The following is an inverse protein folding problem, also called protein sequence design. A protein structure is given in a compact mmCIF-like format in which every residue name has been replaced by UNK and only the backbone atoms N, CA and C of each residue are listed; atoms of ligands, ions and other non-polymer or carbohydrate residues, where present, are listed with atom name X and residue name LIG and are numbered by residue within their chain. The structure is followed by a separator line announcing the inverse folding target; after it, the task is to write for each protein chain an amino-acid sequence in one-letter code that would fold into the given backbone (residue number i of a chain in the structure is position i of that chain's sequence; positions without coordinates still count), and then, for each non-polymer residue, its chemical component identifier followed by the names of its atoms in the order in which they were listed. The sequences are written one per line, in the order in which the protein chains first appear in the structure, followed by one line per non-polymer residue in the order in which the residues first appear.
data_IF_559664461037
#
_entry.id   IF_559664461037
#
_cell.length_a   1.000
_cell.length_b   1.000
_cell.length_c   1.000
_cell.angle_alpha   90.00
_cell.angle_beta   90.00
_cell.angle_gamma   90.00
#
_symmetry.space_group_name_H-M   'P 1'
#
loop_
_entity.id
_entity.type
_entity.pdbx_description
1 polymer ?
#
# COMPACT_ATOMS: atom_id res chain seq x y z
N UNK A 1 13.75 -11.73 -3.60
CA UNK A 1 12.99 -12.01 -4.37
C UNK A 1 11.64 -12.22 -3.30
N UNK A 2 11.34 -11.16 -2.33
CA UNK A 2 10.21 -10.90 -1.75
C UNK A 2 8.96 -10.35 -1.99
N UNK A 3 8.60 -11.19 -3.29
CA UNK A 3 7.47 -10.52 -3.87
C UNK A 3 6.12 -11.13 -3.65
N UNK A 4 5.04 -10.32 -3.65
CA UNK A 4 3.84 -11.66 -3.31
C UNK A 4 4.02 -12.96 -3.15
N UNK A 5 3.05 -13.94 -2.18
CA UNK A 5 3.77 -15.10 -1.83
C UNK A 5 2.78 -15.72 -2.97
N UNK A 6 3.63 -17.16 -3.51
CA UNK A 6 3.12 -17.34 -4.13
C UNK A 6 1.66 -18.08 -3.91
N UNK A 7 0.48 -17.31 -4.92
CA UNK A 7 -0.67 -18.35 -4.32
C UNK A 7 -0.80 -20.24 -5.08
N UNK A 8 -0.02 -21.01 -4.12
CA UNK A 8 -0.70 -22.11 -4.11
C UNK A 8 -2.16 -22.36 -4.10
N UNK A 9 -2.66 -22.14 -4.58
CA UNK A 9 -4.41 -22.02 -4.77
C UNK A 9 -4.96 -23.58 -5.05
N UNK A 10 -4.62 -23.90 -3.45
CA UNK A 10 -5.87 -24.87 -3.35
C UNK A 10 -6.81 -24.39 -2.72
N UNK A 11 -7.98 -24.80 -3.64
CA UNK A 11 -9.79 -24.13 -2.84
C UNK A 11 -9.55 -24.74 -1.34
N UNK A 12 -9.59 -24.11 -0.50
CA UNK A 12 -10.37 -24.89 0.58
C UNK A 12 -11.85 -24.19 1.00
N UNK A 13 -12.56 -24.59 0.82
CA UNK A 13 -13.97 -24.07 1.40
C UNK A 13 -14.05 -22.99 2.35
N UNK A 14 -14.28 -21.93 1.89
CA UNK A 14 -14.89 -20.40 2.27
C UNK A 14 -15.48 -20.50 3.26
N UNK A 15 -15.38 -20.75 5.03
CA UNK A 15 -15.74 -20.86 5.83
C UNK A 15 -16.00 -18.84 6.26
N UNK A 16 -16.78 -18.72 6.17
CA UNK A 16 -17.32 -17.62 6.57
C UNK A 16 -17.59 -17.41 7.80
N UNK A 17 -15.93 -17.32 8.78
CA UNK A 17 -16.57 -16.57 10.05
C UNK A 17 -16.17 -14.72 9.98
N UNK A 18 -17.47 -14.44 10.38
CA UNK A 18 -17.89 -13.09 10.58
C UNK A 18 -16.77 -12.77 11.69
N UNK A 19 -15.42 -12.38 11.72
CA UNK A 19 -14.95 -11.78 12.96
C UNK A 19 -15.04 -10.30 12.62
N UNK A 20 -16.26 -10.01 13.93
CA UNK A 20 -16.83 -8.71 13.59
C UNK A 20 -15.90 -7.72 14.60
N UNK A 21 -14.59 -7.28 13.81
CA UNK A 21 -14.31 -6.20 14.35
C UNK A 21 -14.27 -5.13 13.25
N UNK A 22 -15.42 -4.80 12.74
CA UNK A 22 -15.54 -3.37 11.90
C UNK A 22 -14.63 -2.42 12.65
N UNK A 23 -14.10 -1.46 11.01
CA UNK A 23 -14.03 -0.01 11.45
C UNK A 23 -14.79 0.62 12.37
N UNK A 24 -15.06 1.29 13.41
CA UNK A 24 -16.59 1.76 14.00
C UNK A 24 -17.79 2.31 12.55
N UNK A 25 -18.47 2.51 12.76
CA UNK A 25 -19.28 2.88 11.42
C UNK A 25 -19.26 4.41 11.22
N UNK A 26 -18.81 4.67 10.49
CA UNK A 26 -18.86 6.29 9.83
C UNK A 26 -20.00 6.95 10.43
N UNK A 27 -19.95 7.19 11.97
CA UNK A 27 -21.41 8.80 11.52
C UNK A 27 -21.18 9.53 10.66
N UNK A 28 -22.25 9.97 10.10
CA UNK A 28 -22.19 10.80 8.94
C UNK A 28 -22.09 12.31 9.70
N UNK A 29 -22.16 12.32 11.01
CA UNK A 29 -22.34 13.82 11.43
C UNK A 29 -21.21 14.29 12.72
N UNK A 30 -19.96 13.22 12.14
CA UNK A 30 -19.26 14.18 12.70
C UNK A 30 -18.59 14.92 11.50
N UNK A 31 -18.53 16.66 12.08
CA UNK A 31 -17.70 17.75 10.80
C UNK A 31 -16.70 17.25 10.80
N UNK A 32 -16.42 17.33 9.01
CA UNK A 32 -15.35 17.01 8.42
C UNK A 32 -14.10 17.64 9.42
N UNK A 33 -13.14 17.07 9.72
CA UNK A 33 -12.22 17.53 10.08
C UNK A 33 -11.55 18.83 9.35
N UNK A 34 -11.46 20.28 9.29
CA UNK A 34 -11.77 21.00 8.72
C UNK A 34 -9.99 20.89 7.87
N UNK A 35 -9.99 20.45 6.72
CA UNK A 35 -8.55 19.95 6.04
C UNK A 35 -7.65 20.70 6.09
N UNK A 36 -6.58 20.43 7.09
CA UNK A 36 -5.24 20.70 7.21
C UNK A 36 -4.80 21.25 6.18
N UNK A 37 -4.84 22.32 5.41
CA UNK A 37 -4.07 22.83 4.42
C UNK A 37 -2.90 21.41 4.23
N UNK A 38 -3.58 20.38 3.11
CA UNK A 38 -2.56 19.49 2.78
C UNK A 38 -1.37 20.68 1.98
N UNK A 39 -0.68 20.05 2.80
CA UNK A 39 0.61 21.32 2.25
C UNK A 39 1.21 20.47 0.63
N UNK A 40 1.18 20.80 0.07
CA UNK A 40 1.35 20.12 -1.67
C UNK A 40 2.12 19.64 -1.74
N UNK A 41 2.22 18.45 -1.71
CA UNK A 41 2.80 17.12 -1.93
C UNK A 41 3.26 17.28 -3.27
N UNK A 42 4.10 16.81 -3.70
CA UNK A 42 4.47 16.75 -5.04
C UNK A 42 4.26 14.66 -5.36
N UNK A 43 3.79 14.80 -5.85
CA UNK A 43 3.99 13.07 -6.08
C UNK A 43 4.11 13.06 -7.25
N UNK A 44 5.13 12.50 -7.52
CA UNK A 44 5.97 11.79 -9.30
C UNK A 44 6.43 10.25 -9.38
N UNK A 45 7.33 9.79 -10.28
CA UNK A 45 7.15 8.92 -10.87
C UNK A 45 8.91 9.12 -9.78
N UNK A 46 9.58 7.76 -9.40
CA UNK A 46 11.04 7.92 -8.77
C UNK A 46 11.72 7.65 -9.48
N UNK A 47 12.72 8.13 -9.39
CA UNK A 47 14.35 8.12 -10.20
C UNK A 47 14.61 7.03 -9.94
N UNK A 48 16.12 6.58 -10.68
CA UNK A 48 17.41 5.35 -9.57
C UNK A 48 17.67 6.27 -8.74
N UNK A 49 17.96 7.59 -8.29
CA UNK A 49 18.99 8.29 -7.63
C UNK A 49 18.17 8.59 -6.22
N UNK A 50 16.72 8.00 -6.61
CA UNK A 50 15.42 8.26 -5.32
C UNK A 50 15.82 6.99 -4.40
N UNK A 51 16.91 6.07 -4.84
CA UNK A 51 16.33 4.31 -3.98
C UNK A 51 16.86 4.37 -2.95
N UNK A 52 18.25 5.07 -2.88
CA UNK A 52 18.58 5.33 -1.16
C UNK A 52 17.69 5.86 -0.21
N UNK A 53 16.94 7.30 -0.89
CA UNK A 53 16.24 7.95 -0.01
C UNK A 53 14.95 7.40 0.40
N UNK A 54 14.61 6.84 -0.74
CA UNK A 54 13.11 5.72 0.06
C UNK A 54 13.49 4.42 0.55
N UNK A 55 14.51 3.70 0.54
CA UNK A 55 15.31 2.52 1.43
C UNK A 55 15.41 3.49 3.09
N UNK A 56 15.70 4.46 3.14
CA UNK A 56 16.10 5.21 4.33
C UNK A 56 14.30 5.44 4.84
N UNK A 57 14.16 5.45 4.14
CA UNK A 57 12.16 6.09 4.37
C UNK A 57 11.49 4.99 5.14
N UNK A 58 11.57 3.94 3.99
CA UNK A 58 11.13 2.46 5.10
C UNK A 58 11.46 2.08 5.86
N UNK A 59 12.63 1.89 6.12
CA UNK A 59 13.06 1.73 7.11
C UNK A 59 12.98 2.35 8.50
N UNK A 60 12.34 3.57 8.36
CA UNK A 60 11.77 4.65 9.17
C UNK A 60 10.70 4.29 9.63
N UNK A 61 9.68 3.95 8.30
CA UNK A 61 8.31 4.12 8.12
C UNK A 61 7.72 2.77 8.90
N UNK A 62 8.51 1.35 8.75
CA UNK A 62 8.13 0.19 9.08
C UNK A 62 8.76 -0.18 10.56
N UNK A 63 9.10 0.87 11.07
CA UNK A 63 9.37 0.48 12.41
C UNK A 63 8.13 0.15 13.54
N UNK A 64 7.12 1.28 12.94
CA UNK A 64 5.59 0.84 13.52
C UNK A 64 5.11 -0.35 13.61
N UNK A 65 5.31 -1.20 12.13
CA UNK A 65 5.02 -2.42 11.84
C UNK A 65 5.51 -3.22 12.77
N UNK A 66 7.01 -3.34 13.01
CA UNK A 66 8.14 -3.93 13.48
C UNK A 66 7.86 -4.37 14.90
N UNK A 67 7.81 -3.00 15.40
CA UNK A 67 6.86 -2.82 17.21
C UNK A 67 5.48 -3.59 17.17
N UNK A 68 4.37 -3.18 16.51
CA UNK A 68 3.04 -4.08 15.92
C UNK A 68 3.25 -5.34 16.35
N UNK A 69 4.51 -6.14 15.17
CA UNK A 69 4.64 -7.94 15.28
C UNK A 69 5.54 -8.12 15.97
N UNK A 70 5.90 -7.20 17.08
CA UNK A 70 7.21 -7.76 18.05
C UNK A 70 8.49 -8.50 17.11
N UNK A 71 8.61 -7.85 15.51
CA UNK A 71 9.56 -8.60 14.97
C UNK A 71 10.31 -7.40 14.17
N UNK A 72 11.64 -7.50 14.34
CA UNK A 72 12.37 -6.16 13.38
C UNK A 72 12.96 -6.73 12.06
N UNK A 73 13.10 -8.47 12.12
CA UNK A 73 13.09 -8.78 10.73
C UNK A 73 12.27 -9.13 9.74
N UNK A 74 11.06 -8.29 10.10
CA UNK A 74 10.13 -8.09 9.00
C UNK A 74 10.72 -8.13 7.38
N UNK A 75 10.82 -8.52 6.34
CA UNK A 75 11.19 -8.37 4.97
C UNK A 75 11.15 -6.44 4.78
N UNK A 76 10.15 -5.80 4.39
CA UNK A 76 10.76 -4.39 4.58
C UNK A 76 11.83 -3.97 5.08
N UNK A 77 12.19 -4.19 6.47
CA UNK A 77 13.43 -3.48 7.34
C UNK A 77 14.84 -4.30 6.95
N UNK A 78 14.61 -5.36 6.40
CA UNK A 78 15.89 -6.51 5.92
C UNK A 78 16.06 -5.97 4.83
N UNK A 79 15.32 -5.18 3.72
CA UNK A 79 16.00 -5.37 2.09
C UNK A 79 16.90 -4.71 2.51
N UNK A 80 17.73 -5.04 1.07
CA UNK A 80 18.95 -4.21 0.52
C UNK A 80 18.56 -3.48 -0.40
N UNK A 81 19.61 -2.25 -1.00
CA UNK A 81 19.68 -1.07 -2.06
C UNK A 81 19.82 -2.27 -3.14
N UNK A 82 20.33 -3.33 -3.09
CA UNK A 82 20.12 -3.73 -4.74
C UNK A 82 19.16 -4.99 -4.72
N UNK A 83 18.28 -5.37 -3.60
CA UNK A 83 17.07 -5.83 -4.08
C UNK A 83 15.95 -4.87 -4.24
N UNK A 84 15.90 -3.66 -3.93
CA UNK A 84 15.08 -2.41 -3.99
C UNK A 84 16.14 -2.33 -5.50
N UNK A 85 16.73 -2.08 -6.79
CA UNK A 85 16.96 -1.64 -7.47
C UNK A 85 16.55 -2.68 -8.48
N UNK A 86 16.55 -4.08 -8.04
CA UNK A 86 16.10 -5.47 -8.81
C UNK A 86 14.63 -4.70 -8.72
N UNK A 87 14.02 -4.57 -8.04
CA UNK A 87 12.69 -4.12 -7.58
C UNK A 87 11.89 -3.27 -8.76
N UNK A 88 13.16 -2.05 -8.46
CA UNK A 88 12.62 -0.88 -9.03
C UNK A 88 12.77 -1.38 -11.02
N UNK A 89 13.51 -2.23 -11.48
CA UNK A 89 13.96 -2.09 -12.86
C UNK A 89 12.73 -2.68 -13.49
N UNK A 90 11.85 -3.51 -12.61
CA UNK A 90 10.19 -4.12 -12.89
C UNK A 90 9.44 -3.61 -12.89
N UNK A 91 9.28 -2.74 -11.61
CA UNK A 91 8.07 -2.15 -11.13
C UNK A 91 7.85 -0.56 -11.05
N UNK A 92 7.06 -0.40 -10.68
CA UNK A 92 6.67 1.02 -10.71
C UNK A 92 6.88 2.09 -9.45
N UNK A 93 7.54 2.97 -9.23
CA UNK A 93 7.87 3.54 -7.89
C UNK A 93 7.29 4.55 -8.10
N UNK A 94 6.29 5.49 -7.03
CA UNK A 94 5.61 6.75 -7.04
C UNK A 94 6.52 7.11 -5.48
N UNK A 95 6.98 9.08 -5.33
CA UNK A 95 7.27 9.78 -3.92
C UNK A 95 6.92 10.28 -3.87
N UNK A 96 6.41 11.28 -3.12
CA UNK A 96 6.02 11.80 -2.49
C UNK A 96 6.82 12.85 -1.99
N UNK A 97 7.26 14.16 -2.39
CA UNK A 97 8.38 15.37 -1.96
C UNK A 97 7.54 16.79 -0.90
N UNK A 98 8.31 16.88 -0.39
CA UNK A 98 7.75 18.06 0.86
C UNK A 98 8.30 19.54 -0.13
N UNK A 99 8.10 20.44 0.64
CA UNK A 99 8.13 21.64 -0.06
C UNK A 99 10.08 21.89 -0.25
N UNK A 100 10.65 21.37 0.51
CA UNK A 100 12.05 21.07 0.88
C UNK A 100 12.56 20.33 -0.16
N UNK A 101 11.94 19.08 -0.94
CA UNK A 101 12.43 18.52 -2.01
C UNK A 101 13.03 16.84 -1.18
N UNK A 102 12.33 17.27 0.10
CA UNK A 102 12.71 15.36 0.71
C UNK A 102 11.51 15.06 0.25
N UNK A 103 11.95 13.42 0.45
CA UNK A 103 11.37 12.21 0.35
C UNK A 103 10.08 11.64 1.70
N UNK A 104 8.82 12.11 1.17
CA UNK A 104 8.13 12.34 2.49
C UNK A 104 7.16 10.99 2.65
N UNK A 105 7.08 10.27 1.44
CA UNK A 105 5.77 9.42 1.55
C UNK A 105 6.75 8.50 -0.14
N UNK A 106 6.38 7.14 -0.19
CA UNK A 106 6.85 6.40 -1.16
C UNK A 106 5.29 5.37 -1.74
N UNK A 107 5.34 4.64 -2.64
CA UNK A 107 4.49 3.62 -3.50
C UNK A 107 4.94 2.87 -3.70
N UNK A 108 4.46 1.37 -3.90
CA UNK A 108 5.14 0.43 -5.02
C UNK A 108 3.98 -0.03 -6.04
N UNK A 109 4.49 -0.54 -7.36
CA UNK A 109 3.23 -0.96 -8.47
C UNK A 109 3.97 -2.59 -8.79
N UNK A 110 3.53 -3.15 -9.44
CA UNK A 110 3.71 -4.53 -10.13
C UNK A 110 2.80 -5.02 -10.70
N UNK A 111 2.59 -4.13 -11.88
CA UNK A 111 1.78 -5.54 -13.37
C UNK A 111 1.97 -6.55 -13.48
N UNK A 112 0.64 -7.73 -13.07
CA UNK A 112 1.19 -8.60 -13.50
C UNK A 112 -0.20 -9.28 -14.61
N UNK A 113 -0.12 -9.66 -15.35
CA UNK A 113 -1.67 -9.91 -16.02
C UNK A 113 -2.38 -8.23 -16.11
N UNK A 114 -3.27 -8.82 -15.86
CA UNK A 114 -4.86 -7.66 -15.50
C UNK A 114 -4.68 -6.95 -14.34
N UNK A 115 -3.52 -7.08 -13.24
CA UNK A 115 -4.11 -7.13 -11.64
C UNK A 115 -2.39 -6.10 -11.48
N UNK A 116 -2.86 -5.05 -10.95
CA UNK A 116 -1.86 -4.59 -10.88
C UNK A 116 -1.46 -4.39 -8.75
N UNK A 117 -0.26 -4.95 -8.48
CA UNK A 117 -0.27 -5.38 -7.12
C UNK A 117 0.53 -4.28 -6.69
N UNK A 118 -0.18 -3.50 -5.26
CA UNK A 118 0.36 -2.59 -4.52
C UNK A 118 1.16 -3.12 -3.38
N UNK A 119 2.36 -2.42 -3.38
CA UNK A 119 2.82 -2.68 -1.90
C UNK A 119 3.91 -1.52 -1.31
N UNK A 120 4.16 -1.48 -0.39
CA UNK A 120 5.03 -0.56 0.51
C UNK A 120 4.49 0.06 0.51
N UNK A 121 3.39 0.77 0.35
CA UNK A 121 2.57 1.88 0.67
C UNK A 121 3.18 2.64 2.18
N UNK A 122 3.75 3.59 2.20
CA UNK A 122 4.27 4.27 3.44
C UNK A 122 4.77 5.75 3.24
N UNK A 123 4.74 6.39 4.10
CA UNK A 123 4.48 7.83 4.85
C UNK A 123 5.57 8.20 5.96
N UNK A 124 6.32 9.18 5.91
CA UNK A 124 6.97 9.47 7.00
C UNK A 124 6.30 9.61 8.06
N UNK A 125 7.13 9.57 9.55
CA UNK A 125 6.14 9.81 10.23
C UNK A 125 5.44 10.86 10.87
N UNK A 126 5.99 11.96 10.86
CA UNK A 126 5.58 13.11 10.84
C UNK A 126 4.20 13.60 10.21
N UNK A 127 4.47 12.98 8.60
CA UNK A 127 3.59 13.40 7.78
C UNK A 127 2.66 12.00 7.48
N UNK A 128 2.36 11.86 8.46
CA UNK A 128 1.34 10.34 8.86
C UNK A 128 -0.61 11.79 9.37
N UNK A 129 -1.59 10.89 8.96
CA UNK A 129 -2.57 11.32 9.61
C UNK A 129 -2.90 12.54 8.53
N UNK A 130 -2.53 13.26 7.26
CA UNK A 130 -2.87 13.97 6.56
C UNK A 130 -3.43 13.79 5.41
N UNK A 131 -3.91 12.30 5.25
CA UNK A 131 -4.28 11.96 3.63
C UNK A 131 -3.23 11.36 2.93
N UNK A 132 -1.84 11.69 2.74
CA UNK A 132 -0.52 11.61 2.28
C UNK A 132 -0.75 10.20 1.31
N UNK A 133 -0.65 8.91 2.32
CA UNK A 133 -1.27 7.40 1.81
C UNK A 133 -2.47 7.34 0.93
N UNK A 134 -3.41 7.65 0.95
CA UNK A 134 -4.38 8.34 0.26
C UNK A 134 -4.37 8.68 -1.11
N UNK A 135 -3.16 9.57 -0.95
CA UNK A 135 -3.09 10.50 -2.40
C UNK A 135 -2.17 9.81 -2.90
N UNK A 136 -0.91 9.10 -2.63
CA UNK A 136 -0.22 7.73 -2.89
C UNK A 136 -0.95 7.33 -3.84
N UNK A 137 -2.01 6.49 -2.99
CA UNK A 137 -2.36 5.29 -3.67
C UNK A 137 -3.32 5.44 -4.84
N UNK A 138 -4.30 6.91 -4.76
CA UNK A 138 -4.81 7.10 -5.68
C UNK A 138 -4.15 7.99 -6.75
N UNK A 139 -3.02 8.27 -6.82
CA UNK A 139 -1.68 8.72 -7.87
C UNK A 139 -1.35 7.29 -8.73
N UNK A 140 -1.36 6.53 -7.96
CA UNK A 140 -0.74 5.21 -8.59
C UNK A 140 -1.73 4.39 -9.29
N UNK A 141 -3.20 4.43 -9.02
CA UNK A 141 -4.51 4.00 -9.68
C UNK A 141 -4.23 4.62 -10.84
N UNK A 142 -4.38 6.04 -10.65
CA UNK A 142 -4.36 6.62 -12.26
C UNK A 142 -3.74 6.69 -13.13
N UNK A 143 -2.42 6.60 -12.51
CA UNK A 143 -1.22 6.37 -13.53
C UNK A 143 -1.13 5.38 -14.28
N UNK A 144 -1.79 3.95 -13.44
CA UNK A 144 -1.42 2.32 -13.75
C UNK A 144 -2.68 2.08 -13.79
N UNK A 145 -3.74 2.30 -14.68
CA UNK A 145 -5.13 1.79 -14.56
C UNK A 145 -5.11 0.46 -14.79
N UNK A 146 -5.64 -0.75 -14.19
CA UNK A 146 -5.52 -2.14 -14.52
C UNK A 146 -7.05 -2.21 -14.13
N UNK A 147 -7.79 -3.54 -14.40
CA UNK A 147 -8.82 -3.82 -14.22
C UNK A 147 -9.45 -4.32 -12.87
N UNK A 148 -8.18 -4.91 -12.17
CA UNK A 148 -7.70 -5.30 -10.65
C UNK A 148 -6.85 -4.71 -10.16
N UNK A 149 -6.82 -4.23 -8.99
CA UNK A 149 -6.13 -3.99 -8.16
C UNK A 149 -6.27 -4.87 -6.89
N UNK A 150 -4.96 -4.94 -6.19
CA UNK A 150 -4.65 -6.37 -5.07
C UNK A 150 -3.39 -5.65 -4.18
N UNK A 151 -3.80 -5.66 -2.94
CA UNK A 151 -2.54 -5.38 -1.78
C UNK A 151 -3.19 -6.58 -0.76
N UNK A 152 -2.05 -6.16 0.14
CA UNK A 152 -2.24 -7.03 1.59
C UNK A 152 -1.56 -6.25 2.66
N UNK A 153 -1.87 -6.33 3.93
CA UNK A 153 -1.68 -6.00 5.37
C UNK A 153 -1.70 -7.10 6.03
N UNK A 154 -1.06 -6.71 7.21
CA UNK A 154 -1.59 -7.47 8.81
C UNK A 154 -2.54 -7.15 9.20
N UNK A 155 -3.28 -8.43 9.95
CA UNK A 155 -4.78 -8.51 10.60
C UNK A 155 -4.35 -7.38 11.67
N UNK A 156 -3.25 -7.28 12.35
CA UNK A 156 -3.05 -6.31 13.09
C UNK A 156 -2.72 -4.70 13.08
N UNK A 157 -2.75 -4.27 11.82
CA UNK A 157 -2.46 -2.77 11.31
C UNK A 157 -3.78 -2.28 11.04
N UNK A 158 -4.63 -2.52 12.16
CA UNK A 158 -6.06 -1.84 11.88
C UNK A 158 -5.79 -0.53 10.73
N UNK A 159 -4.78 0.44 11.00
CA UNK A 159 -5.09 1.57 10.56
C UNK A 159 -4.68 1.06 8.98
N UNK A 160 -4.27 0.65 8.54
CA UNK A 160 -3.86 0.60 7.30
C UNK A 160 -5.26 -0.06 6.67
N UNK A 161 -5.78 -1.28 7.34
CA UNK A 161 -7.28 -2.00 7.17
C UNK A 161 -7.80 -0.54 6.69
N UNK A 162 -8.28 0.34 7.82
CA UNK A 162 -9.14 1.41 7.25
C UNK A 162 -8.92 2.28 6.36
N UNK A 163 -7.44 2.56 5.82
CA UNK A 163 -6.88 3.66 5.00
C UNK A 163 -7.41 3.01 3.83
N UNK A 164 -6.57 1.12 3.79
CA UNK A 164 -7.85 0.74 1.81
C UNK A 164 -9.03 0.92 1.99
N UNK A 165 -9.86 0.41 2.74
CA UNK A 165 -11.36 0.48 2.96
C UNK A 165 -12.26 1.66 2.99
N UNK A 166 -11.51 2.54 2.90
CA UNK A 166 -11.85 4.23 3.18
C UNK A 166 -11.49 4.42 1.47
N UNK A 167 -10.30 3.71 0.89
CA UNK A 167 -10.25 3.76 -0.75
C UNK A 167 -10.58 2.81 -1.44
N UNK A 168 -12.18 2.41 -1.28
CA UNK A 168 -12.81 1.14 -1.79
C UNK A 168 -12.48 0.39 -2.19
N UNK A 169 -11.26 -0.52 -1.19
CA UNK A 169 -10.53 -2.04 -0.99
C UNK A 169 -11.73 -2.59 0.13
N UNK A 170 -11.83 -3.98 -0.65
CA UNK A 170 -12.52 -4.76 -0.02
C UNK A 170 -11.86 -6.22 0.38
N UNK A 171 -11.52 -7.08 1.16
CA UNK A 171 -10.89 -7.98 1.70
C UNK A 171 -11.67 -8.99 0.70
N UNK A 172 -10.70 -9.76 0.94
CA UNK A 172 -10.58 -10.90 -0.72
C UNK A 172 -10.42 -12.61 -0.58
N UNK A 173 -9.38 -12.24 0.98
CA UNK A 173 -8.42 -13.54 1.56
C UNK A 173 -8.22 -13.11 2.55
N UNK A 174 -7.65 -14.03 3.34
CA UNK A 174 -6.74 -14.82 4.73
C UNK A 174 -5.33 -15.42 4.22
N UNK A 175 -4.33 -15.18 4.84
CA UNK A 175 -3.12 -16.22 4.55
C UNK A 175 -3.03 -16.22 6.31
N UNK A 176 -2.90 -16.83 7.52
CA UNK A 176 -2.31 -17.45 8.37
C UNK A 176 -1.10 -17.50 7.63
N UNK A 177 0.22 -16.80 8.48
CA UNK A 177 1.79 -16.77 8.48
C UNK A 177 2.11 -17.55 9.60
N UNK A 178 1.24 -17.50 11.00
CA UNK A 178 2.32 -17.66 11.81
C UNK A 178 0.74 -17.69 13.13
N UNK A 179 0.51 -18.47 14.27
CA UNK A 179 -0.38 -18.38 14.99
C UNK A 179 -0.80 -16.65 15.77
N UNK A 180 0.42 -16.08 15.45
CA UNK A 180 0.41 -14.55 16.12
C UNK A 180 -0.55 -13.60 14.47
N UNK A 181 0.26 -13.97 13.26
CA UNK A 181 0.10 -13.10 12.57
C UNK A 181 -0.81 -13.74 10.94
N UNK A 182 -1.62 -12.63 10.78
CA UNK A 182 -2.22 -12.75 9.28
C UNK A 182 -2.60 -12.25 8.75
N UNK A 183 -2.35 -12.41 7.00
CA UNK A 183 -2.31 -11.49 6.36
C UNK A 183 -3.60 -11.43 5.23
N UNK A 184 -4.10 -10.21 5.43
CA UNK A 184 -5.52 -9.67 4.77
C UNK A 184 -5.06 -9.25 3.55
N UNK A 185 -6.14 -10.26 2.74
CA UNK A 185 -5.40 -9.59 1.25
C UNK A 185 -6.81 -8.67 0.63
N UNK A 186 -6.76 -7.64 0.18
CA UNK A 186 -7.81 -6.40 -0.76
C UNK A 186 -7.76 -6.26 -2.06
N UNK A 187 -8.56 -5.98 -2.70
CA UNK A 187 -8.92 -6.02 -3.77
C UNK A 187 -9.81 -4.56 -4.25
N UNK A 188 -9.85 -4.04 -4.86
CA UNK A 188 -10.41 -2.98 -5.92
C UNK A 188 -10.30 -3.23 -7.25
N UNK A 189 -11.70 -3.35 -7.77
CA UNK A 189 -12.09 -3.73 -9.20
C UNK A 189 -12.79 -2.32 -9.87
N UNK A 190 -11.62 -1.43 -10.18
CA UNK A 190 -12.70 0.05 -10.88
C UNK A 190 -13.48 0.05 -11.50
N UNK A 191 -14.82 0.91 -11.38
CA UNK A 191 -15.62 0.56 -11.89
C UNK A 191 -15.63 1.28 -13.88
N UNK A 192 -14.73 1.21 -14.35
CA UNK A 192 -14.57 1.59 -15.66
C UNK A 192 -13.13 0.50 -15.70
N UNK A 193 -13.30 -0.14 -17.23
CA UNK A 193 -11.94 -0.32 -17.75
C UNK A 193 -11.58 1.15 -18.01
N UNK A 194 -10.55 1.13 -18.38
CA UNK A 194 -9.18 2.06 -19.07
C UNK A 194 -9.60 1.45 -20.89
N UNK A 195 -10.75 2.29 -21.17
CA UNK A 195 -10.83 1.99 -22.51
C UNK A 195 -9.27 2.37 -22.95
N UNK A 196 -9.52 1.14 -23.77
CA UNK A 196 -7.58 1.29 -24.42
C UNK A 196 -7.98 1.76 -25.70
N UNK A 197 -7.11 2.83 -25.61
CA UNK A 197 -6.95 3.67 -26.75
C UNK A 197 -5.87 2.91 -27.79
N UNK A 198 -6.33 2.48 -28.71
CA UNK A 198 -5.53 2.37 -29.82
C UNK A 198 -4.51 3.28 -30.37
N UNK A 199 -3.27 3.56 -30.34
CA UNK A 199 -3.14 3.98 -30.93
C UNK A 199 -3.18 3.72 -32.64
N UNK A 200 -3.69 4.36 -33.45
CA UNK A 200 -3.60 4.68 -34.70
C UNK A 200 -1.86 5.12 -35.07
#
# INVERSE_FOLDING_TARGET
LVGFPRKNVVSPAIRQRQSNAACPPFQKDFPMPCLKAVTPHHIVQAEEADLEAILELQRLAYQGEARLLNDFSIPPLMQTLEEMKEEFRSGIFLKAVDEKGKIVGSVRGTLRGDTLLIGKLMVHPEHQGNGLGSCLLQELEKNFPAPRLELFTSNKSLRNLCLYERNGYTRCAEKAVSPALTLIFLEKKPSHPASAQNPV
#
